data_IF_523026369146
#
_entry.id   IF_523026369146
#
_cell.length_a   1.000
_cell.length_b   1.000
_cell.length_c   1.000
_cell.angle_alpha   90.00
_cell.angle_beta   90.00
_cell.angle_gamma   90.00
#
_symmetry.space_group_name_H-M   'P 1'
#
loop_
_entity.id
_entity.type
_entity.pdbx_description
1 polymer ?
#
# COMPACT_ATOMS: atom_id res chain seq x y z
N UNK A 1 22.93 -3.82 -25.14
CA UNK A 1 24.25 -3.56 -26.21
C UNK A 1 24.60 -2.40 -27.23
N UNK A 2 23.87 -1.69 -27.45
CA UNK A 2 24.06 -0.23 -28.33
C UNK A 2 24.01 1.04 -27.79
N UNK A 3 23.63 1.10 -26.82
CA UNK A 3 23.28 2.52 -26.05
C UNK A 3 24.62 2.39 -25.01
N UNK A 4 25.14 3.50 -24.38
CA UNK A 4 25.78 3.90 -23.67
C UNK A 4 25.75 4.52 -22.31
N UNK A 5 26.00 4.29 -21.17
CA UNK A 5 25.85 4.43 -19.94
C UNK A 5 24.29 3.77 -19.58
N UNK A 6 24.55 2.81 -19.89
CA UNK A 6 23.33 1.68 -18.82
C UNK A 6 23.76 0.79 -18.08
N UNK A 7 23.04 1.13 -16.68
CA UNK A 7 23.60 0.15 -15.65
C UNK A 7 23.04 -1.09 -14.96
N UNK A 8 23.92 -2.15 -15.22
CA UNK A 8 23.82 -3.58 -15.08
C UNK A 8 22.45 -4.17 -15.05
N UNK A 9 21.90 -3.39 -13.67
CA UNK A 9 20.66 -3.92 -12.76
C UNK A 9 19.38 -3.23 -13.44
N UNK A 10 19.73 -2.62 -14.50
CA UNK A 10 18.86 -1.35 -15.38
C UNK A 10 18.88 -2.00 -16.50
N UNK A 11 18.70 -2.93 -17.35
CA UNK A 11 18.36 -3.76 -18.59
C UNK A 11 16.57 -3.69 -18.83
N UNK A 12 16.66 -3.32 -20.17
CA UNK A 12 15.06 -3.91 -20.58
C UNK A 12 15.40 -5.05 -21.82
N UNK A 13 15.02 -5.68 -20.74
CA UNK A 13 14.98 -7.69 -21.63
C UNK A 13 13.59 -8.11 -22.20
N UNK A 14 13.71 -9.60 -23.06
CA UNK A 14 12.19 -9.94 -23.67
C UNK A 14 11.19 -10.12 -22.23
N UNK A 15 11.98 -10.05 -20.85
CA UNK A 15 10.43 -10.08 -20.18
C UNK A 15 10.14 -8.79 -19.34
N UNK A 16 11.03 -7.86 -19.37
CA UNK A 16 10.65 -6.44 -18.78
C UNK A 16 9.18 -6.50 -19.80
N UNK A 17 8.27 -6.11 -18.46
CA UNK A 17 7.27 -4.77 -19.26
C UNK A 17 7.84 -3.37 -18.84
N UNK A 18 6.58 -2.79 -19.59
CA UNK A 18 6.99 -1.18 -19.68
C UNK A 18 5.47 -0.43 -19.43
N UNK A 19 5.27 0.40 -19.01
CA UNK A 19 4.38 1.59 -18.75
C UNK A 19 4.97 2.77 -19.28
N UNK A 20 4.45 3.14 -19.91
CA UNK A 20 4.73 4.62 -20.14
C UNK A 20 4.28 5.83 -19.15
N UNK A 21 5.61 6.66 -19.15
CA UNK A 21 5.73 8.00 -18.18
C UNK A 21 6.25 9.04 -18.59
N UNK A 22 5.70 9.53 -19.94
CA UNK A 22 6.10 10.91 -20.67
C UNK A 22 4.77 11.79 -19.91
N UNK A 23 5.40 13.19 -19.42
CA UNK A 23 4.52 13.92 -19.04
C UNK A 23 3.77 13.82 -17.50
N UNK A 24 3.16 12.71 -17.01
CA UNK A 24 2.85 12.42 -15.76
C UNK A 24 3.58 12.32 -14.28
N UNK A 25 3.34 12.51 -13.30
CA UNK A 25 4.59 12.82 -12.57
C UNK A 25 4.11 11.22 -11.67
N UNK A 26 5.08 10.68 -11.42
CA UNK A 26 5.05 9.22 -10.46
C UNK A 26 5.05 9.63 -9.25
N UNK A 27 4.69 9.82 -7.95
CA UNK A 27 4.98 9.74 -6.77
C UNK A 27 4.63 7.85 -5.96
N UNK A 28 5.52 8.31 -4.65
CA UNK A 28 5.18 7.04 -3.84
C UNK A 28 3.45 6.66 -3.59
N UNK A 29 3.32 5.43 -3.01
CA UNK A 29 1.43 5.66 -2.77
C UNK A 29 1.86 6.13 -1.30
N UNK A 30 0.41 6.89 -1.07
CA UNK A 30 0.24 7.68 0.41
C UNK A 30 -0.13 6.60 1.26
N UNK A 31 0.83 7.08 2.33
CA UNK A 31 0.84 6.08 3.89
C UNK A 31 -0.57 7.38 4.93
N UNK A 32 -1.41 6.84 4.96
CA UNK A 32 -2.42 6.81 5.98
C UNK A 32 -2.69 6.22 7.43
N UNK A 33 -1.73 7.00 8.58
CA UNK A 33 -1.55 6.84 9.95
C UNK A 33 -2.48 6.26 10.80
N UNK A 34 -4.04 7.25 10.57
CA UNK A 34 -4.78 7.27 11.42
C UNK A 34 -6.03 7.46 10.41
N UNK A 35 -6.59 5.59 10.80
CA UNK A 35 -7.55 5.44 9.56
C UNK A 35 -8.50 4.40 10.69
N UNK A 36 -9.53 4.57 10.75
CA UNK A 36 -11.08 3.93 11.63
C UNK A 36 -11.33 2.81 10.71
N UNK A 37 -10.99 1.62 10.80
CA UNK A 37 -11.44 0.59 10.33
C UNK A 37 -12.96 0.19 10.28
N UNK A 38 -13.78 1.06 9.86
CA UNK A 38 -15.24 1.07 10.19
C UNK A 38 -16.34 0.51 9.59
N UNK A 39 -15.61 0.13 8.25
CA UNK A 39 -15.99 -0.11 7.35
C UNK A 39 -15.08 -0.51 5.96
N UNK A 40 -15.57 -2.05 5.22
CA UNK A 40 -14.41 -2.69 4.21
C UNK A 40 -15.13 -1.61 2.85
N UNK A 41 -15.90 -0.72 3.08
CA UNK A 41 -15.92 -0.11 1.94
C UNK A 41 -14.80 1.72 1.64
N UNK A 42 -14.23 1.86 3.08
CA UNK A 42 -13.01 2.14 3.12
C UNK A 42 -12.18 1.98 1.87
N UNK A 43 -11.86 0.58 2.02
CA UNK A 43 -10.40 0.17 1.00
C UNK A 43 -10.53 0.74 -0.68
N UNK A 44 -11.49 0.87 -1.34
CA UNK A 44 -11.41 1.59 -2.51
C UNK A 44 -11.43 2.61 -2.44
N UNK A 45 -12.29 3.31 -1.36
CA UNK A 45 -11.62 5.03 -1.31
C UNK A 45 -10.11 5.16 -1.40
N UNK A 46 -9.83 4.27 -0.08
CA UNK A 46 -8.09 4.57 0.05
C UNK A 46 -7.26 4.52 -0.94
N UNK A 47 -7.42 3.32 -2.22
CA UNK A 47 -6.58 2.90 -3.16
C UNK A 47 -7.29 4.49 -4.16
N UNK A 48 -8.44 4.41 -4.50
CA UNK A 48 -8.95 5.80 -5.17
C UNK A 48 -8.34 7.01 -5.51
N UNK A 49 -7.93 6.96 -3.87
CA UNK A 49 -7.25 8.51 -3.60
C UNK A 49 -5.90 8.25 -3.33
N UNK A 50 -4.87 7.17 -3.71
CA UNK A 50 -3.56 7.21 -4.03
C UNK A 50 -3.26 6.61 -2.73
N UNK A 51 -3.67 6.02 -1.77
CA UNK A 51 -3.20 5.38 -0.79
C UNK A 51 -3.02 3.78 -1.00
N UNK A 52 -1.57 3.74 -0.37
CA UNK A 52 -1.25 2.36 -0.44
C UNK A 52 -1.30 1.67 0.75
N UNK A 53 -0.74 2.21 2.02
CA UNK A 53 -1.01 1.66 3.45
C UNK A 53 -1.98 2.55 4.30
N UNK A 54 -2.35 1.66 4.71
CA UNK A 54 -3.51 2.40 6.26
C UNK A 54 -2.76 1.82 7.32
N UNK A 55 -3.13 2.61 8.47
CA UNK A 55 -2.78 2.20 10.27
C UNK A 55 -3.79 2.91 10.46
N UNK A 56 -4.56 1.78 11.37
CA UNK A 56 -5.67 1.83 12.25
C UNK A 56 -5.47 1.36 13.95
N UNK A 57 -5.84 2.73 14.68
CA UNK A 57 -5.89 1.90 16.58
C UNK A 57 -6.96 1.44 16.32
N UNK A 58 -7.18 -0.01 16.89
CA UNK A 58 -7.89 -0.87 17.30
C UNK A 58 -8.50 -1.90 16.94
N UNK A 59 -7.42 -2.75 17.20
CA UNK A 59 -8.21 -4.31 16.66
C UNK A 59 -8.31 -5.19 17.82
N UNK A 60 -9.73 -5.35 18.51
CA UNK A 60 -10.14 -6.00 19.33
C UNK A 60 -10.50 -7.53 18.65
N UNK A 61 -10.24 -8.02 17.27
CA UNK A 61 -10.57 -9.40 16.52
C UNK A 61 -8.76 -9.11 15.73
N UNK A 62 -7.82 -9.13 16.12
CA UNK A 62 -6.29 -8.52 15.41
C UNK A 62 -6.65 -9.85 14.45
N UNK A 63 -6.76 -11.44 14.48
CA UNK A 63 -6.96 -12.31 13.83
C UNK A 63 -7.78 -12.60 12.21
N UNK A 64 -9.12 -11.96 13.32
CA UNK A 64 -10.16 -11.73 11.83
C UNK A 64 -9.78 -10.64 11.22
N UNK A 65 -9.61 -9.94 11.67
CA UNK A 65 -9.04 -8.46 10.71
C UNK A 65 -7.87 -8.73 10.23
N UNK A 66 -6.68 -9.66 10.09
CA UNK A 66 -5.61 -10.10 9.23
C UNK A 66 -6.17 -10.96 8.68
N UNK A 67 -7.33 -11.86 8.58
CA UNK A 67 -8.04 -12.50 8.02
C UNK A 67 -8.37 -11.93 6.91
N UNK A 68 -9.52 -11.23 7.06
CA UNK A 68 -10.64 -10.11 6.20
C UNK A 68 -9.86 -9.14 5.19
N UNK A 69 -8.55 -8.89 6.12
CA UNK A 69 -7.55 -8.08 5.31
C UNK A 69 -6.85 -8.45 3.51
N UNK A 70 -6.34 -9.90 4.03
CA UNK A 70 -5.46 -10.51 2.84
C UNK A 70 -6.22 -10.55 1.72
N UNK A 71 -7.20 -10.29 1.26
CA UNK A 71 -8.06 -10.14 -0.02
C UNK A 71 -7.76 -9.05 -0.90
N UNK A 72 -7.11 -7.92 0.05
CA UNK A 72 -7.08 -6.83 -0.62
C UNK A 72 -5.87 -5.76 -0.70
N UNK A 73 -5.39 -5.67 -2.04
CA UNK A 73 -4.33 -5.02 -2.82
C UNK A 73 -3.16 -4.06 -2.35
N UNK A 74 -3.52 -3.84 -0.67
CA UNK A 74 -3.22 -2.87 0.16
C UNK A 74 -2.27 -3.42 1.18
N UNK A 75 -1.61 -2.32 1.50
CA UNK A 75 -0.46 -3.02 3.20
C UNK A 75 -1.88 -2.03 4.65
N UNK A 76 -1.29 -2.82 5.31
CA UNK A 76 -2.22 -2.91 6.33
C UNK A 76 -0.81 -2.92 8.17
N UNK A 77 -1.59 -1.61 8.59
CA UNK A 77 -1.13 -1.83 10.48
C UNK A 77 -1.75 -1.70 11.03
N UNK A 78 -2.39 -2.68 12.35
CA UNK A 78 -3.69 -2.51 12.96
C UNK A 78 -2.86 -2.37 14.36
N UNK A 79 -3.32 -1.09 15.17
CA UNK A 79 -3.00 -1.41 16.49
C UNK A 79 -3.75 -1.69 17.10
N UNK A 80 -3.39 -1.98 18.50
CA UNK A 80 -4.14 -2.34 19.61
C UNK A 80 -4.82 -1.18 20.75
N UNK A 81 -5.39 -1.54 21.39
CA UNK A 81 -6.56 -0.42 22.65
C UNK A 81 -4.87 -0.56 23.18
N UNK A 82 -5.03 1.07 23.38
CA UNK A 82 -3.47 1.67 24.43
C UNK A 82 -3.70 1.83 25.93
N UNK A 83 -5.50 1.79 26.03
CA UNK A 83 -6.01 2.27 27.39
C UNK A 83 -6.06 1.22 28.14
N UNK A 84 -5.12 1.26 29.34
CA UNK A 84 -5.24 -0.03 30.57
C UNK A 84 -5.44 1.38 31.93
N UNK A 85 -6.02 0.74 32.55
CA UNK A 85 -6.02 1.48 34.30
C UNK A 85 -5.33 0.43 34.84
N UNK A 86 -4.80 1.52 35.72
CA UNK A 86 -3.57 0.64 37.05
C UNK A 86 -4.60 0.04 38.35
#
# INVERSE_FOLDING_TARGET
>A
DTMAGVHPDLVVGAATEVIAGDNPILTAGAIDSHVHFICPQLIPEALCGGKTTTVAPGAWHLGRMLESLDAWPLNFGLLGKGNAVS
#
